data_IF_518654621668
#
_entry.id   IF_518654621668
#
_cell.length_a   1.000
_cell.length_b   1.000
_cell.length_c   1.000
_cell.angle_alpha   90.00
_cell.angle_beta   90.00
_cell.angle_gamma   90.00
#
_symmetry.space_group_name_H-M   'P 1'
#
loop_
_entity.id
_entity.type
_entity.pdbx_description
1 polymer ?
#
# COMPACT_ATOMS: atom_id res chain seq x y z
N UNK A 1 9.61 -29.59 11.15
CA UNK A 1 10.30 -29.54 10.13
C UNK A 1 9.20 -29.87 8.92
N UNK A 2 8.60 -28.53 8.98
CA UNK A 2 7.49 -28.01 7.98
C UNK A 2 7.70 -27.20 6.32
N UNK A 3 8.74 -27.06 6.17
CA UNK A 3 9.70 -26.64 4.85
C UNK A 3 10.08 -27.56 3.91
N UNK A 4 10.09 -28.76 4.07
CA UNK A 4 10.29 -29.86 3.04
C UNK A 4 9.09 -30.31 1.97
N UNK A 5 7.91 -30.13 3.01
CA UNK A 5 6.90 -30.93 2.10
C UNK A 5 5.78 -29.71 1.51
N UNK A 6 6.10 -28.33 1.61
CA UNK A 6 5.50 -27.60 0.74
C UNK A 6 6.43 -27.77 -0.94
N UNK A 7 7.98 -27.46 -0.56
CA UNK A 7 8.63 -27.65 -1.41
C UNK A 7 8.43 -28.35 -2.48
N UNK A 8 8.25 -29.62 -2.21
CA UNK A 8 8.38 -30.91 -3.02
C UNK A 8 6.78 -30.83 -3.93
N UNK A 9 5.13 -30.36 -3.50
CA UNK A 9 4.00 -30.19 -4.01
C UNK A 9 4.36 -29.36 -4.72
N UNK A 10 4.56 -28.11 -4.84
CA UNK A 10 4.60 -26.66 -5.56
C UNK A 10 5.18 -27.08 -7.19
N UNK A 11 6.71 -28.19 -6.94
CA UNK A 11 7.35 -27.89 -8.07
C UNK A 11 6.75 -28.58 -9.46
N UNK A 12 5.70 -28.77 -9.49
CA UNK A 12 5.04 -29.64 -10.76
C UNK A 12 3.77 -28.58 -11.53
N UNK A 13 4.10 -27.01 -11.53
CA UNK A 13 3.38 -26.85 -11.76
C UNK A 13 3.53 -25.24 -13.08
N UNK A 14 4.74 -24.78 -12.61
CA UNK A 14 5.59 -23.49 -13.85
C UNK A 14 6.39 -23.34 -12.86
N UNK A 15 8.05 -22.98 -13.87
CA UNK A 15 9.30 -22.57 -13.17
C UNK A 15 9.58 -21.16 -12.40
N UNK A 16 8.74 -21.50 -11.46
CA UNK A 16 9.17 -20.59 -10.03
C UNK A 16 10.42 -21.12 -9.68
N UNK A 17 11.04 -20.14 -9.13
CA UNK A 17 12.01 -20.04 -8.21
C UNK A 17 11.58 -20.11 -6.58
N UNK A 18 11.70 -20.99 -5.71
CA UNK A 18 12.05 -20.87 -4.55
C UNK A 18 12.87 -20.47 -3.74
N UNK A 19 12.98 -19.64 -2.94
CA UNK A 19 13.88 -18.75 -2.37
C UNK A 19 13.61 -18.89 -0.54
N UNK A 20 14.82 -18.84 -0.23
CA UNK A 20 14.57 -18.68 1.27
C UNK A 20 15.10 -17.19 1.59
N UNK A 21 14.20 -16.56 2.16
CA UNK A 21 14.12 -15.47 2.25
C UNK A 21 15.16 -14.84 3.99
N UNK A 22 14.75 -15.78 4.84
CA UNK A 22 15.15 -15.72 6.07
C UNK A 22 14.61 -17.16 7.30
N UNK A 23 15.10 -16.59 8.23
CA UNK A 23 14.72 -17.87 8.87
C UNK A 23 12.87 -18.38 9.19
N UNK A 24 12.30 -17.58 8.82
CA UNK A 24 10.94 -17.23 9.54
C UNK A 24 10.24 -17.48 7.83
N UNK A 25 10.66 -17.65 6.77
CA UNK A 25 9.58 -17.40 5.51
C UNK A 25 10.52 -17.81 4.52
N UNK A 26 9.47 -18.06 3.59
CA UNK A 26 9.97 -18.45 1.96
C UNK A 26 9.48 -17.59 0.97
N UNK A 27 9.73 -17.52 -0.24
CA UNK A 27 9.38 -16.50 -1.39
C UNK A 27 9.32 -17.31 -2.61
N UNK A 28 8.55 -17.25 -3.02
CA UNK A 28 7.78 -17.97 -4.09
C UNK A 28 8.11 -16.60 -5.15
N UNK A 29 9.07 -16.82 -6.26
CA UNK A 29 9.57 -16.10 -7.26
C UNK A 29 9.00 -16.64 -8.84
N UNK A 30 8.13 -15.60 -9.06
CA UNK A 30 7.72 -15.22 -10.54
C UNK A 30 8.99 -14.87 -11.83
N UNK A 31 8.82 -13.62 -11.05
CA UNK A 31 9.67 -12.25 -12.18
C UNK A 31 8.71 -11.52 -12.94
N UNK A 32 9.07 -10.46 -13.05
CA UNK A 32 8.61 -9.58 -13.84
C UNK A 32 8.42 -9.75 -15.65
N UNK A 33 9.16 -10.40 -16.15
CA UNK A 33 9.63 -10.69 -17.48
C UNK A 33 8.34 -12.42 -17.97
N UNK A 34 8.32 -13.39 -16.98
CA UNK A 34 7.68 -13.93 -16.93
C UNK A 34 6.00 -14.21 -16.84
N UNK A 35 5.79 -12.75 -16.17
CA UNK A 35 4.43 -12.58 -16.24
C UNK A 35 3.86 -11.13 -16.84
N UNK A 36 4.60 -11.15 -17.85
CA UNK A 36 4.18 -9.70 -18.71
C UNK A 36 4.02 -11.06 -20.09
N UNK A 37 4.81 -11.80 -20.33
CA UNK A 37 4.53 -13.00 -21.60
C UNK A 37 3.81 -14.15 -21.51
N UNK A 38 3.97 -14.93 -20.77
CA UNK A 38 3.17 -16.31 -20.48
C UNK A 38 1.92 -16.08 -20.63
N UNK A 39 1.34 -15.10 -21.36
CA UNK A 39 -0.33 -15.16 -21.06
C UNK A 39 -0.76 -13.71 -22.31
N UNK A 40 -0.12 -13.26 -22.60
CA UNK A 40 -0.45 -11.56 -23.37
C UNK A 40 0.10 -11.55 -24.40
N UNK A 41 0.94 -12.28 -25.69
CA UNK A 41 1.54 -12.05 -26.45
C UNK A 41 0.94 -11.20 -27.63
N UNK A 42 -0.28 -11.46 -27.84
CA UNK A 42 -0.37 -10.16 -28.71
C UNK A 42 -0.98 -9.09 -28.96
N UNK A 43 -1.11 -8.44 -27.27
CA UNK A 43 -2.04 -7.22 -26.78
C UNK A 43 -0.95 -5.85 -26.97
N UNK A 44 0.65 -6.29 -27.36
CA UNK A 44 1.63 -5.17 -27.02
C UNK A 44 2.64 -5.02 -28.39
N UNK A 45 1.89 -4.92 -29.20
CA UNK A 45 3.14 -5.44 -30.62
C UNK A 45 3.17 -4.07 -30.67
N UNK A 46 2.49 -2.93 -30.68
CA UNK A 46 2.43 -1.49 -31.21
C UNK A 46 3.23 -0.56 -30.29
N UNK A 47 3.47 -1.12 -29.10
CA UNK A 47 4.07 -0.12 -28.09
C UNK A 47 5.17 -0.14 -27.89
N UNK A 48 6.14 1.52 -28.02
CA UNK A 48 7.54 1.70 -27.59
C UNK A 48 7.74 1.44 -25.76
N UNK A 49 7.23 1.68 -25.03
CA UNK A 49 6.95 1.56 -23.67
C UNK A 49 5.95 1.34 -22.67
N UNK A 50 6.00 0.65 -21.82
CA UNK A 50 5.22 -0.20 -20.86
C UNK A 50 5.51 0.52 -19.35
N UNK A 51 4.76 1.04 -18.67
CA UNK A 51 4.92 1.04 -17.64
C UNK A 51 4.02 0.75 -16.41
N UNK A 52 5.07 0.17 -15.64
CA UNK A 52 4.66 -0.82 -14.18
C UNK A 52 4.04 0.03 -13.36
N UNK A 53 2.89 -0.13 -12.60
CA UNK A 53 2.31 -0.34 -11.08
C UNK A 53 3.06 -1.58 -10.29
N UNK A 54 3.57 -1.80 -8.83
CA UNK A 54 3.70 -2.00 -8.13
C UNK A 54 2.88 -2.22 -6.87
N UNK A 55 2.13 -3.41 -6.30
CA UNK A 55 2.02 -3.01 -4.89
C UNK A 55 2.15 -4.12 -4.14
N UNK A 56 2.49 -3.81 -2.68
CA UNK A 56 3.33 -4.55 -1.60
C UNK A 56 2.56 -3.83 -0.72
N UNK A 57 1.56 -5.22 0.01
CA UNK A 57 1.09 -5.01 1.12
C UNK A 57 1.13 -6.64 1.92
N UNK A 58 1.21 -6.07 3.50
CA UNK A 58 1.29 -7.69 4.08
C UNK A 58 -0.49 -7.94 4.24
N UNK A 59 -0.59 -9.09 4.35
CA UNK A 59 -1.70 -10.08 4.68
C UNK A 59 -1.93 -11.12 5.52
N UNK A 60 -2.65 -11.33 6.57
CA UNK A 60 -2.86 -12.45 7.18
C UNK A 60 -3.24 -13.56 6.19
N UNK A 61 -2.85 -14.79 6.01
CA UNK A 61 -3.44 -15.69 5.26
C UNK A 61 -4.75 -16.97 6.30
N UNK A 62 -4.54 -16.47 7.63
CA UNK A 62 -5.92 -16.92 8.13
C UNK A 62 -6.14 -16.02 9.52
N UNK A 63 -6.89 -16.11 10.06
CA UNK A 63 -7.63 -15.11 11.17
C UNK A 63 -6.88 -15.53 12.76
N UNK A 64 -6.84 -16.98 12.55
CA UNK A 64 -6.16 -17.82 13.64
C UNK A 64 -4.79 -17.93 13.79
N UNK A 65 -4.13 -17.58 13.52
CA UNK A 65 -2.66 -17.69 13.56
C UNK A 65 -1.51 -16.47 13.03
N UNK A 66 0.03 -16.76 13.00
CA UNK A 66 0.36 -15.77 12.60
C UNK A 66 1.36 -15.87 11.38
N UNK A 67 0.92 -16.75 10.39
CA UNK A 67 0.86 -16.55 9.28
C UNK A 67 0.88 -14.95 7.91
N UNK A 68 1.44 -14.95 7.51
CA UNK A 68 1.21 -13.50 7.00
C UNK A 68 1.97 -13.82 5.42
N UNK A 69 1.27 -13.26 4.27
CA UNK A 69 1.54 -13.32 2.98
C UNK A 69 2.02 -11.60 2.81
N UNK A 70 3.26 -11.46 1.76
CA UNK A 70 3.57 -10.30 1.34
C UNK A 70 4.00 -10.35 -0.13
N UNK A 71 2.89 -10.26 -1.24
CA UNK A 71 2.81 -10.59 -2.17
C UNK A 71 3.70 -8.79 -3.14
N UNK A 72 4.09 -9.72 -3.56
CA UNK A 72 4.77 -8.07 -5.03
C UNK A 72 3.67 -8.66 -6.19
N UNK A 73 2.88 -7.53 -6.52
CA UNK A 73 1.65 -7.58 -7.21
C UNK A 73 2.19 -6.51 -8.16
N UNK A 74 2.04 -6.70 -9.24
CA UNK A 74 2.07 -5.86 -10.55
C UNK A 74 0.91 -5.86 -11.52
N UNK A 75 0.56 -4.64 -12.27
CA UNK A 75 -0.11 -4.02 -13.54
C UNK A 75 0.68 -3.56 -14.72
N UNK A 76 0.37 -3.35 -15.27
CA UNK A 76 0.67 -3.06 -17.00
C UNK A 76 -0.43 -1.33 -16.99
N UNK A 77 0.24 -0.46 -16.61
CA UNK A 77 -0.82 0.86 -16.50
C UNK A 77 -1.55 1.01 -17.67
N UNK A 78 -0.57 0.72 -18.94
CA UNK A 78 -1.62 0.67 -20.23
C UNK A 78 -2.83 -0.19 -20.37
N UNK A 79 -2.73 -1.55 -19.44
CA UNK A 79 -3.66 -1.99 -19.57
C UNK A 79 -4.41 -2.58 -18.21
N UNK A 80 -5.36 -1.65 -18.18
CA UNK A 80 -6.04 -1.25 -17.12
C UNK A 80 -7.22 -2.67 -16.68
N UNK A 81 -7.55 -3.74 -18.14
CA UNK A 81 -8.34 -4.98 -17.95
C UNK A 81 -7.93 -5.78 -17.63
N UNK A 82 -6.37 -6.16 -17.58
CA UNK A 82 -5.27 -7.09 -17.37
C UNK A 82 -5.27 -7.76 -16.07
N UNK A 83 -5.11 -8.64 -15.99
CA UNK A 83 -5.21 -9.31 -14.52
C UNK A 83 -3.99 -8.63 -13.92
N UNK A 84 -3.93 -8.42 -12.58
CA UNK A 84 -2.67 -8.27 -11.53
C UNK A 84 -1.67 -9.30 -11.41
N UNK A 85 -0.95 -9.20 -12.29
CA UNK A 85 0.15 -10.18 -11.81
C UNK A 85 1.48 -10.02 -10.84
N UNK A 86 1.02 -11.99 -9.86
CA UNK A 86 1.76 -11.97 -8.90
C UNK A 86 3.68 -11.72 -9.61
N UNK A 87 4.74 -11.00 -9.13
CA UNK A 87 6.09 -11.15 -9.56
C UNK A 87 6.83 -12.30 -8.34
N UNK A 88 6.02 -11.94 -7.05
CA UNK A 88 6.47 -12.81 -5.91
C UNK A 88 5.60 -13.02 -4.90
N UNK A 89 5.71 -14.31 -3.95
CA UNK A 89 4.62 -14.30 -2.98
C UNK A 89 5.99 -14.32 -2.05
N UNK A 90 5.75 -13.56 -0.92
CA UNK A 90 6.85 -14.30 0.14
C UNK A 90 5.57 -14.62 1.80
N UNK A 91 5.84 -15.51 2.36
CA UNK A 91 5.17 -16.55 2.97
C UNK A 91 6.08 -16.59 4.50
N UNK A 92 5.66 -16.81 5.68
CA UNK A 92 5.88 -16.57 7.02
C UNK A 92 5.48 -16.09 7.78
N UNK A 93 5.92 -16.31 9.27
CA UNK A 93 5.31 -16.01 10.81
C UNK A 93 4.98 -14.90 10.96
N UNK A 94 5.85 -13.91 10.11
CA UNK A 94 6.13 -12.37 10.40
C UNK A 94 5.93 -11.51 8.63
N UNK A 95 5.78 -10.34 9.03
CA UNK A 95 6.37 -9.79 7.95
C UNK A 95 8.04 -10.03 7.37
N UNK A 96 8.25 -9.84 5.90
CA UNK A 96 9.88 -10.06 5.62
C UNK A 96 10.96 -9.54 6.93
N UNK A 97 11.82 -9.80 7.40
CA UNK A 97 12.58 -9.39 8.50
C UNK A 97 13.74 -8.08 7.51
N UNK A 98 14.05 -8.80 6.43
CA UNK A 98 14.88 -7.61 5.52
C UNK A 98 14.39 -7.02 4.21
N UNK A 99 14.17 -5.55 3.91
CA UNK A 99 13.79 -5.40 2.79
C UNK A 99 14.45 -5.47 1.48
N UNK A 100 15.76 -5.76 1.99
CA UNK A 100 16.86 -6.26 0.95
C UNK A 100 16.12 -7.63 0.52
N UNK A 101 16.29 -8.69 1.46
CA UNK A 101 15.73 -9.97 0.85
C UNK A 101 14.67 -9.69 0.40
N UNK A 102 14.02 -9.23 0.18
CA UNK A 102 12.74 -9.27 -0.48
C UNK A 102 12.21 -8.48 -1.44
N UNK A 103 13.44 -7.10 -2.06
CA UNK A 103 13.12 -6.45 -3.17
C UNK A 103 14.39 -6.34 -3.44
N UNK A 104 15.36 -7.28 -3.44
CA UNK A 104 16.89 -7.24 -4.35
C UNK A 104 16.62 -7.85 -5.95
N UNK A 105 15.72 -8.79 -5.40
CA UNK A 105 15.74 -9.48 -6.97
C UNK A 105 14.80 -8.59 -7.48
N UNK A 106 13.99 -7.89 -7.28
CA UNK A 106 12.69 -7.12 -8.35
C UNK A 106 13.62 -6.01 -8.67
N UNK A 107 14.62 -5.38 -7.63
CA UNK A 107 15.54 -4.35 -8.23
C UNK A 107 16.59 -4.44 -9.56
N UNK A 108 17.01 -5.76 -9.02
CA UNK A 108 17.77 -6.31 -10.19
C UNK A 108 17.01 -6.23 -11.15
N UNK A 109 16.06 -7.05 -11.69
CA UNK A 109 15.36 -7.58 -12.81
C UNK A 109 15.05 -6.00 -13.46
N UNK A 110 14.44 -5.11 -12.84
CA UNK A 110 13.68 -4.06 -13.18
C UNK A 110 14.52 -3.11 -13.58
N UNK A 111 15.84 -3.00 -13.01
CA UNK A 111 17.14 -2.39 -13.88
C UNK A 111 17.62 -3.33 -14.89
N UNK A 112 17.88 -4.79 -14.76
CA UNK A 112 18.14 -5.31 -16.17
C UNK A 112 16.89 -4.62 -17.59
N UNK A 113 15.49 -5.04 -17.17
CA UNK A 113 14.42 -4.22 -18.02
C UNK A 113 14.80 -2.99 -18.36
N UNK A 114 14.87 -2.13 -17.69
CA UNK A 114 14.89 -0.77 -17.89
C UNK A 114 16.21 -0.57 -18.83
N UNK A 115 16.96 -1.35 -18.79
CA UNK A 115 18.35 -0.62 -19.27
C UNK A 115 18.12 -1.23 -20.68
N UNK A 116 17.60 -2.50 -20.72
CA UNK A 116 17.83 -3.40 -21.86
C UNK A 116 16.56 -3.35 -22.64
N UNK A 117 15.17 -2.96 -22.40
CA UNK A 117 14.05 -2.89 -22.53
C UNK A 117 13.82 -4.71 -22.81
N UNK A 118 12.84 -4.94 -23.49
CA UNK A 118 12.05 -5.92 -23.43
C UNK A 118 11.98 -6.22 -25.04
N UNK A 119 12.00 -7.61 -25.48
CA UNK A 119 11.30 -7.81 -27.12
C UNK A 119 10.01 -8.70 -27.01
N UNK A 120 9.47 -7.83 -27.41
CA UNK A 120 8.15 -8.62 -28.02
C UNK A 120 7.55 -9.00 -28.87
N UNK A 121 7.03 -10.19 -29.46
CA UNK A 121 6.92 -10.12 -31.12
C UNK A 121 8.02 -9.65 -31.96
N UNK A 122 9.44 -9.56 -31.83
CA UNK A 122 10.18 -8.95 -32.51
C UNK A 122 10.54 -7.32 -31.85
N UNK A 123 9.68 -6.97 -31.47
CA UNK A 123 9.85 -5.12 -31.01
C UNK A 123 10.25 -5.47 -29.89
N UNK A 124 11.59 -4.16 -29.65
CA UNK A 124 12.26 -4.03 -28.25
C UNK A 124 10.99 -2.20 -27.71
N UNK A 125 10.84 -2.96 -27.10
CA UNK A 125 9.89 -2.39 -25.50
C UNK A 125 10.55 -1.68 -24.30
N UNK A 126 10.48 -0.96 -24.54
CA UNK A 126 11.63 -0.14 -23.37
C UNK A 126 10.66 -0.08 -21.80
N UNK A 127 10.54 -0.41 -21.12
CA UNK A 127 9.89 -0.45 -19.75
C UNK A 127 10.32 0.80 -18.96
N UNK A 128 9.37 0.97 -17.96
CA UNK A 128 9.86 1.87 -16.88
C UNK A 128 8.84 1.50 -15.57
N UNK A 129 9.45 2.12 -14.47
CA UNK A 129 8.62 1.98 -13.49
C UNK A 129 7.84 3.30 -12.86
N UNK A 130 6.58 3.35 -13.00
CA UNK A 130 5.82 4.42 -12.86
C UNK A 130 4.92 4.52 -11.10
N UNK A 131 4.85 3.22 -10.17
CA UNK A 131 4.77 3.59 -8.98
C UNK A 131 4.90 2.62 -7.84
N UNK A 132 5.34 2.53 -6.83
CA UNK A 132 4.90 1.55 -6.12
C UNK A 132 4.12 2.06 -4.99
N UNK A 133 3.07 1.09 -4.92
CA UNK A 133 1.72 1.31 -4.19
C UNK A 133 1.75 0.52 -3.00
N UNK A 134 1.66 1.08 -1.33
CA UNK A 134 1.70 0.64 -0.30
C UNK A 134 0.95 1.34 0.75
N UNK A 135 0.18 0.95 1.37
CA UNK A 135 -0.26 0.75 2.90
C UNK A 135 1.06 1.39 3.66
N UNK A 136 0.52 2.55 4.72
CA UNK A 136 1.63 3.10 5.31
C UNK A 136 2.77 2.12 6.19
N UNK A 137 2.03 1.48 6.93
CA UNK A 137 3.10 0.20 7.52
C UNK A 137 4.39 -0.41 6.17
N UNK A 138 3.20 -0.79 5.40
CA UNK A 138 4.42 -1.62 4.19
C UNK A 138 5.16 -0.49 3.21
N UNK A 139 4.97 1.18 3.23
CA UNK A 139 5.41 1.98 2.67
C UNK A 139 6.77 2.21 3.60
N UNK A 140 6.83 2.39 5.23
CA UNK A 140 7.96 3.12 5.68
C UNK A 140 8.84 1.80 5.51
N UNK A 141 8.27 0.08 5.87
CA UNK A 141 9.24 -0.85 5.66
C UNK A 141 9.81 -0.81 4.41
N UNK A 142 9.39 -1.20 3.08
CA UNK A 142 10.40 -1.25 2.24
C UNK A 142 10.94 0.05 1.43
N UNK A 143 10.42 1.49 2.08
CA UNK A 143 11.63 2.54 2.06
C UNK A 143 12.89 2.63 3.32
N UNK A 144 12.55 1.61 3.59
CA UNK A 144 13.64 2.06 5.20
C UNK A 144 13.58 2.90 5.98
N UNK A 145 12.24 3.65 6.36
CA UNK A 145 11.96 4.72 6.98
C UNK A 145 11.20 4.54 8.32
N UNK A 146 11.53 5.45 9.19
CA UNK A 146 10.56 5.64 10.23
C UNK A 146 8.99 5.55 10.15
N UNK A 147 8.32 4.54 10.90
CA UNK A 147 6.99 4.39 10.66
C UNK A 147 6.13 5.44 11.28
N UNK A 148 4.76 5.47 10.75
CA UNK A 148 4.07 6.61 11.23
C UNK A 148 3.39 7.08 12.74
N UNK A 149 4.49 6.35 13.30
CA UNK A 149 3.98 6.86 15.16
C UNK A 149 5.55 7.10 15.60
N UNK A 150 6.62 7.61 14.43
CA UNK A 150 7.53 8.02 14.79
C UNK A 150 7.42 9.65 15.01
N UNK A 151 8.64 9.93 15.53
CA UNK A 151 8.89 11.75 15.51
C UNK A 151 9.13 12.35 14.00
N UNK A 152 10.07 11.29 13.31
CA UNK A 152 10.32 11.75 12.13
C UNK A 152 9.88 11.02 10.58
N UNK A 153 8.47 11.04 10.33
CA UNK A 153 7.44 10.05 9.93
C UNK A 153 6.85 10.26 8.90
N UNK A 154 6.90 11.64 8.64
CA UNK A 154 6.40 11.86 7.64
C UNK A 154 7.57 11.83 6.52
N UNK A 155 6.83 11.33 5.13
CA UNK A 155 7.72 10.72 4.10
C UNK A 155 8.15 11.90 3.03
N UNK A 156 7.22 13.06 2.81
CA UNK A 156 7.28 14.07 1.91
C UNK A 156 8.19 15.28 2.26
N UNK A 157 8.36 16.29 3.37
CA UNK A 157 8.56 16.91 4.61
C UNK A 157 9.22 16.06 5.64
N UNK A 158 10.31 17.26 6.59
CA UNK A 158 10.89 16.93 7.11
C UNK A 158 10.14 17.38 8.51
N UNK A 159 8.98 17.64 8.41
CA UNK A 159 8.13 17.91 9.18
C UNK A 159 8.55 16.96 10.16
N UNK A 160 8.38 17.51 12.19
CA UNK A 160 8.78 16.41 12.99
C UNK A 160 7.42 16.53 13.89
N UNK A 161 6.46 15.16 14.31
CA UNK A 161 5.59 15.08 15.22
C UNK A 161 5.58 15.97 16.32
N UNK A 162 4.85 16.48 17.05
CA UNK A 162 4.54 17.01 18.37
C UNK A 162 3.75 15.96 19.11
N UNK A 163 4.18 15.42 20.45
CA UNK A 163 3.31 14.75 21.34
C UNK A 163 2.28 15.44 22.20
N UNK A 164 0.94 15.55 22.11
CA UNK A 164 0.23 15.72 23.07
C UNK A 164 0.25 14.64 24.21
N UNK A 165 0.62 15.18 25.89
CA UNK A 165 0.70 14.54 26.95
C UNK A 165 -0.64 13.96 27.29
N UNK A 166 -1.31 15.19 27.12
CA UNK A 166 -2.94 14.27 27.56
C UNK A 166 -3.71 13.98 26.94
N UNK A 167 -3.67 14.23 26.04
CA UNK A 167 -4.28 13.24 24.93
C UNK A 167 -3.67 11.88 24.64
N UNK A 168 -2.68 11.54 24.52
CA UNK A 168 -1.33 10.84 24.41
C UNK A 168 -1.28 10.50 23.05
N UNK A 169 -1.22 11.47 21.98
CA UNK A 169 -1.57 11.62 20.86
C UNK A 169 -0.11 11.89 20.20
N UNK A 170 0.48 11.71 18.58
CA UNK A 170 0.77 12.39 18.21
C UNK A 170 0.17 13.21 16.76
N UNK A 171 1.12 14.10 16.56
CA UNK A 171 0.30 14.82 15.13
C UNK A 171 1.47 15.71 14.69
N UNK A 172 1.25 15.97 13.11
CA UNK A 172 2.00 17.12 12.66
C UNK A 172 1.40 18.35 13.20
N UNK A 173 2.08 19.51 13.58
CA UNK A 173 1.74 20.93 13.97
C UNK A 173 2.00 22.08 12.89
N UNK A 174 2.92 22.15 12.16
CA UNK A 174 3.34 22.45 10.81
C UNK A 174 3.03 22.12 9.41
N UNK A 175 2.96 22.83 8.28
CA UNK A 175 2.80 22.43 6.74
C UNK A 175 3.73 22.96 5.88
N UNK A 176 4.55 24.05 6.50
CA UNK A 176 6.04 24.75 5.91
C UNK A 176 7.45 23.67 5.88
N UNK A 177 7.29 22.65 6.47
CA UNK A 177 8.67 22.07 6.15
C UNK A 177 9.30 21.38 5.27
N UNK A 178 10.61 21.98 5.14
CA UNK A 178 11.30 21.57 3.69
C UNK A 178 11.31 20.36 3.24
N UNK A 179 10.90 19.98 1.72
CA UNK A 179 10.34 19.48 1.11
C UNK A 179 11.97 17.71 0.72
N UNK A 180 11.41 16.59 1.35
CA UNK A 180 12.63 15.41 1.12
C UNK A 180 12.42 15.60 -0.70
N UNK A 181 13.60 15.22 -0.83
CA UNK A 181 14.31 14.83 -2.53
C UNK A 181 14.69 13.41 -2.97
N UNK A 182 14.90 13.15 -3.62
CA UNK A 182 15.41 11.52 -3.98
C UNK A 182 16.80 12.26 -3.90
N UNK A 183 17.72 13.04 -4.11
CA UNK A 183 19.00 12.84 -3.93
C UNK A 183 19.64 12.87 -2.65
N UNK A 184 18.75 14.10 -1.69
CA UNK A 184 18.63 13.90 -0.35
C UNK A 184 19.19 12.50 0.20
N UNK A 185 18.06 11.99 -0.22
CA UNK A 185 17.42 10.63 0.43
C UNK A 185 18.34 9.58 -0.08
N UNK A 186 18.71 9.76 -1.03
CA UNK A 186 19.94 8.60 -1.67
C UNK A 186 21.71 8.94 -1.09
N UNK A 187 21.64 10.27 -0.56
CA UNK A 187 22.86 10.73 0.07
C UNK A 187 22.69 10.45 1.24
N UNK A 188 21.50 10.25 2.33
CA UNK A 188 21.34 9.27 3.11
C UNK A 188 21.38 10.56 4.42
N UNK A 189 20.94 11.90 3.64
CA UNK A 189 21.42 13.29 4.67
C UNK A 189 19.82 12.77 6.10
N UNK A 190 19.13 12.30 5.57
CA UNK A 190 17.69 12.24 7.03
C UNK A 190 18.26 11.06 7.77
N UNK A 191 19.00 11.65 8.60
CA UNK A 191 19.53 10.81 9.60
C UNK A 191 18.43 9.45 10.54
N UNK A 192 17.67 10.99 10.94
CA UNK A 192 16.46 10.58 12.11
C UNK A 192 15.26 9.85 11.43
N UNK A 193 15.16 9.84 9.86
CA UNK A 193 13.91 9.31 9.43
C UNK A 193 14.50 7.96 9.20
N UNK A 194 15.22 7.79 8.61
CA UNK A 194 16.08 6.52 8.15
C UNK A 194 16.29 5.16 9.37
N UNK A 195 16.05 4.51 8.78
CA UNK A 195 15.71 3.37 9.76
C UNK A 195 16.49 1.69 9.43
N UNK A 196 16.59 1.56 8.22
CA UNK A 196 17.48 0.76 7.69
C UNK A 196 17.74 0.21 6.27
N UNK A 197 18.22 -0.11 5.40
CA UNK A 197 18.69 -0.21 4.15
C UNK A 197 17.32 -0.20 3.08
N UNK A 198 17.72 0.10 2.08
CA UNK A 198 16.68 -0.76 0.89
C UNK A 198 16.99 -0.50 -0.20
N UNK A 199 17.03 -1.66 -1.10
CA UNK A 199 17.19 -1.47 -2.76
C UNK A 199 16.69 -0.43 -3.24
N UNK A 200 15.73 -0.35 -3.13
CA UNK A 200 15.33 1.21 -3.99
C UNK A 200 15.83 1.96 -4.32
N UNK A 201 16.81 2.53 -3.87
CA UNK A 201 17.71 3.65 -4.06
C UNK A 201 18.74 3.64 -5.20
N UNK A 202 18.75 1.94 -5.36
CA UNK A 202 19.47 1.80 -6.61
C UNK A 202 18.55 1.27 -7.47
N UNK A 203 16.91 1.21 -7.45
CA UNK A 203 16.30 1.38 -8.54
C UNK A 203 16.62 2.42 -9.78
N UNK A 204 16.68 2.43 -11.12
CA UNK A 204 17.00 3.17 -11.86
C UNK A 204 15.81 3.71 -12.32
N UNK A 205 15.75 5.29 -12.68
CA UNK A 205 15.17 5.80 -13.27
C UNK A 205 13.62 6.13 -12.41
N UNK A 206 14.20 6.22 -11.43
CA UNK A 206 12.83 5.92 -9.79
C UNK A 206 12.92 7.10 -9.14
N UNK A 207 12.68 7.64 -8.49
CA UNK A 207 12.08 8.89 -7.24
C UNK A 207 11.43 7.80 -6.10
N UNK A 208 12.33 7.79 -5.63
CA UNK A 208 12.17 7.13 -3.93
C UNK A 208 11.01 7.88 -3.03
N UNK A 209 11.08 9.31 -3.17
CA UNK A 209 10.04 9.96 -3.08
C UNK A 209 8.78 10.23 -3.45
N UNK A 210 8.92 10.81 -4.73
CA UNK A 210 7.49 10.96 -5.47
C UNK A 210 6.95 9.42 -6.12
N UNK A 211 7.41 8.60 -6.90
CA UNK A 211 6.91 7.37 -7.39
C UNK A 211 6.59 6.32 -6.48
N UNK A 212 6.60 6.68 -5.06
CA UNK A 212 5.57 6.25 -4.03
C UNK A 212 4.65 6.91 -3.27
N UNK A 213 3.67 7.06 -4.00
CA UNK A 213 2.63 7.84 -3.41
C UNK A 213 2.41 7.72 -1.92
N UNK A 214 2.07 8.76 -1.15
CA UNK A 214 1.47 8.67 0.54
C UNK A 214 0.38 9.23 0.21
N UNK A 215 0.12 9.88 -0.48
CA UNK A 215 -1.74 10.26 -0.17
C UNK A 215 -2.72 9.07 -1.34
N UNK A 216 -3.84 8.55 -0.46
CA UNK A 216 -4.63 7.77 -0.95
C UNK A 216 -6.20 8.49 -0.12
N UNK A 217 -7.14 8.27 -0.48
CA UNK A 217 -8.54 8.84 -0.20
C UNK A 217 -8.95 7.63 0.72
N UNK A 218 -8.84 6.59 0.82
CA UNK A 218 -8.92 6.01 1.86
C UNK A 218 -9.10 5.81 3.01
N UNK A 219 -7.43 6.39 3.20
CA UNK A 219 -6.99 6.15 4.75
C UNK A 219 -7.12 7.55 5.03
N UNK A 220 -7.15 8.54 4.17
CA UNK A 220 -6.38 9.73 4.77
C UNK A 220 -8.30 10.38 5.11
N UNK A 221 -8.96 10.72 3.95
CA UNK A 221 -9.93 11.48 4.28
C UNK A 221 -11.27 10.24 4.90
N UNK A 222 -11.15 9.32 4.12
CA UNK A 222 -12.53 8.19 4.77
C UNK A 222 -12.10 7.51 5.68
N UNK A 223 -11.33 6.80 6.62
CA UNK A 223 -10.57 5.92 7.25
C UNK A 223 -9.65 7.37 8.09
N UNK A 224 -9.71 7.93 7.70
CA UNK A 224 -8.87 9.26 8.41
C UNK A 224 -9.72 10.16 9.37
N UNK A 225 -9.77 11.44 8.98
CA UNK A 225 -10.73 12.58 9.10
C UNK A 225 -11.98 12.10 9.14
N UNK A 226 -13.10 11.61 8.53
CA UNK A 226 -14.21 10.74 8.52
C UNK A 226 -14.93 9.97 9.40
N UNK A 227 -13.87 8.88 9.40
CA UNK A 227 -14.19 8.07 10.51
C UNK A 227 -13.76 9.17 12.47
N UNK A 228 -12.66 9.60 12.16
CA UNK A 228 -11.96 10.43 13.16
C UNK A 228 -13.04 11.24 13.92
N UNK A 229 -13.79 12.20 12.67
CA UNK A 229 -14.85 13.14 13.12
C UNK A 229 -16.25 12.20 13.63
N UNK A 230 -16.50 11.24 12.93
CA UNK A 230 -17.99 10.53 13.44
C UNK A 230 -17.55 9.78 14.68
N UNK A 231 -16.36 8.98 14.93
CA UNK A 231 -16.75 9.08 16.26
C UNK A 231 -16.12 9.89 17.52
N UNK A 232 -15.99 10.99 17.10
CA UNK A 232 -15.26 11.96 17.74
C UNK A 232 -17.04 12.55 17.82
N UNK A 233 -17.92 12.82 17.36
CA UNK A 233 -19.54 13.18 17.34
C UNK A 233 -20.00 11.95 18.26
N UNK A 234 -19.46 11.25 18.34
CA UNK A 234 -20.45 9.94 18.90
C UNK A 234 -20.49 9.56 20.11
N UNK A 235 -19.04 10.02 20.32
CA UNK A 235 -18.54 9.52 21.77
C UNK A 235 -18.48 10.49 22.47
N UNK A 236 -18.19 11.80 22.45
CA UNK A 236 -18.11 13.19 22.65
C UNK A 236 -16.50 13.71 23.09
N UNK A 237 -15.50 12.97 21.93
CA UNK A 237 -14.11 12.79 22.42
C UNK A 237 -14.05 14.82 21.56
N UNK A 238 -14.66 15.72 21.22
CA UNK A 238 -14.81 17.06 21.04
C UNK A 238 -15.25 17.71 22.50
N UNK A 239 -15.65 17.16 23.25
CA UNK A 239 -16.54 17.40 24.75
C UNK A 239 -17.76 17.28 24.30
N UNK A 240 -19.04 17.79 25.70
CA UNK A 240 -19.98 17.30 25.60
C UNK A 240 -21.06 18.18 24.84
N UNK A 241 -20.32 19.18 24.64
CA UNK A 241 -21.66 20.36 24.00
C UNK A 241 -21.69 20.01 22.40
N UNK A 242 -20.22 19.36 21.71
CA UNK A 242 -20.48 18.53 20.13
C UNK A 242 -20.58 16.98 20.14
N UNK A 243 -21.19 16.81 21.53
CA UNK A 243 -21.78 15.11 21.11
C UNK A 243 -23.14 15.10 20.94
N UNK A 244 -23.50 14.15 19.46
CA UNK A 244 -24.43 13.74 19.46
C UNK A 244 -25.45 13.17 20.14
N UNK A 245 -26.48 13.58 20.45
CA UNK A 245 -27.54 13.14 21.42
C UNK A 245 -28.74 12.24 20.73
N UNK A 246 -29.73 11.33 21.46
CA UNK A 246 -30.21 10.56 20.90
C UNK A 246 -31.09 11.04 20.01
N UNK A 247 -31.83 12.26 20.01
CA UNK A 247 -32.63 12.59 19.13
C UNK A 247 -31.79 12.94 17.51
N UNK A 248 -30.40 13.50 17.75
CA UNK A 248 -29.78 13.63 16.57
C UNK A 248 -29.35 12.55 15.88
N UNK A 249 -28.88 11.40 16.47
CA UNK A 249 -28.92 10.10 16.14
C UNK A 249 -29.67 9.60 15.48
N UNK A 250 -30.73 9.29 16.25
CA UNK A 250 -32.22 9.18 15.10
C UNK A 250 -32.75 9.95 13.97
N UNK A 251 -32.13 11.03 13.88
CA UNK A 251 -32.47 11.99 12.75
C UNK A 251 -31.93 11.64 12.15
N UNK A 252 -30.53 11.42 11.97
CA UNK A 252 -29.42 11.12 11.34
C UNK A 252 -29.29 9.87 10.77
N UNK A 253 -30.28 8.86 11.51
CA UNK A 253 -30.49 7.49 11.11
C UNK A 253 -31.57 7.39 10.09
N UNK A 254 -32.55 8.27 10.38
CA UNK A 254 -33.48 8.40 9.52
C UNK A 254 -33.22 9.40 8.11
N UNK A 255 -32.62 10.07 8.20
CA UNK A 255 -31.44 10.28 6.56
C UNK A 255 -31.12 9.46 6.20
N UNK A 256 -30.21 8.54 6.63
CA UNK A 256 -29.12 7.22 6.32
C UNK A 256 -30.46 6.37 5.53
N UNK A 257 -31.50 6.31 6.56
CA UNK A 257 -32.73 5.03 5.56
C UNK A 257 -33.47 5.78 4.57
N UNK A 258 -33.58 6.96 4.41
CA UNK A 258 -34.67 7.57 3.32
C UNK A 258 -33.27 7.88 2.11
N UNK A 259 -32.31 7.91 2.45
CA UNK A 259 -31.37 8.59 1.42
C UNK A 259 -30.97 7.47 -0.07
N UNK A 260 -31.33 7.97 -1.35
CA UNK A 260 -31.79 7.43 -2.26
C UNK A 260 -29.79 7.06 -2.68
N UNK A 261 -29.15 6.31 -2.85
CA UNK A 261 -28.05 6.13 -3.23
C UNK A 261 -27.84 6.07 -4.77
N UNK A 262 -26.40 6.07 -5.77
CA UNK A 262 -26.47 5.85 -6.87
C UNK A 262 -26.52 4.36 -6.95
N UNK A 263 -26.72 3.49 -8.41
CA UNK A 263 -26.66 2.37 -8.65
C UNK A 263 -25.58 2.11 -8.33
N UNK A 264 -24.16 2.99 -8.67
CA UNK A 264 -22.94 2.38 -8.49
C UNK A 264 -22.64 1.58 -7.07
N UNK A 265 -23.66 2.21 -6.15
CA UNK A 265 -22.79 1.69 -4.45
C UNK A 265 -24.67 0.77 -4.22
N UNK A 266 -23.69 -0.93 -4.56
CA UNK A 266 -24.45 -1.97 -4.63
C UNK A 266 -25.43 -2.02 -3.61
N UNK A 267 -24.73 -1.22 -1.74
CA UNK A 267 -24.98 -1.76 -0.27
C UNK A 267 -25.54 -0.35 0.35
N UNK A 268 -26.98 -0.68 0.87
CA UNK A 268 -27.25 0.25 1.75
C UNK A 268 -25.95 0.66 2.83
N UNK A 269 -26.28 2.14 3.24
CA UNK A 269 -24.94 2.16 4.65
C UNK A 269 -25.73 1.53 5.57
N UNK A 270 -24.68 0.87 6.97
CA UNK A 270 -25.16 0.61 8.21
C UNK A 270 -25.99 2.19 9.03
N UNK A 271 -26.69 2.09 9.93
CA UNK A 271 -27.11 2.90 11.07
C UNK A 271 -25.79 3.46 11.37
N UNK A 272 -25.86 4.48 12.14
CA UNK A 272 -24.55 5.83 12.55
C UNK A 272 -24.78 4.83 14.04
N UNK A 273 -25.53 4.65 14.45
CA UNK A 273 -25.40 3.25 16.14
C UNK A 273 -24.72 2.31 15.65
N UNK A 274 -24.41 1.62 14.67
CA UNK A 274 -23.07 0.42 14.43
C UNK A 274 -22.21 1.24 13.84
N UNK A 275 -21.56 2.12 13.76
CA UNK A 275 -20.31 3.34 13.67
C UNK A 275 -19.42 2.49 13.45
N UNK A 276 -19.10 1.68 14.91
CA UNK A 276 -17.82 0.47 14.63
C UNK A 276 -17.59 -0.40 13.82
N UNK A 277 -18.50 -0.61 13.02
CA UNK A 277 -18.75 -1.94 11.90
C UNK A 277 -18.49 -0.90 10.67
N UNK A 278 -18.39 0.45 10.43
CA UNK A 278 -18.17 0.87 9.48
C UNK A 278 -16.77 0.38 8.45
N UNK A 279 -16.75 0.37 7.31
CA UNK A 279 -15.77 0.33 6.55
C UNK A 279 -15.73 1.53 5.72
N UNK A 280 -14.40 1.86 4.75
CA UNK A 280 -13.55 3.03 4.53
C UNK A 280 -15.09 3.58 3.47
N UNK A 281 -15.72 2.47 2.67
CA UNK A 281 -16.85 2.96 2.10
C UNK A 281 -17.64 3.62 2.48
N UNK A 282 -18.12 2.96 3.68
CA UNK A 282 -19.27 3.46 4.64
C UNK A 282 -19.09 5.12 4.77
N UNK A 283 -17.77 5.55 4.83
CA UNK A 283 -17.00 6.64 6.11
C UNK A 283 -17.55 7.67 4.78
N UNK A 284 -17.07 6.94 2.75
CA UNK A 284 -17.39 7.64 2.60
C UNK A 284 -18.83 8.36 1.91
N UNK A 285 -19.12 7.22 1.67
CA UNK A 285 -20.47 7.17 1.35
C UNK A 285 -21.44 8.02 1.95
N UNK A 286 -21.09 8.43 3.55
CA UNK A 286 -21.78 8.89 4.09
C UNK A 286 -21.50 10.59 4.15
N UNK A 287 -20.15 11.07 3.79
CA UNK A 287 -19.66 12.41 3.30
C UNK A 287 -20.47 13.22 2.29
N UNK A 288 -20.18 12.09 1.13
CA UNK A 288 -21.23 12.28 -0.19
C UNK A 288 -22.87 12.43 -0.09
N UNK A 289 -23.64 11.56 0.64
CA UNK A 289 -25.16 11.48 0.40
C UNK A 289 -25.88 11.96 1.66
N UNK A 290 -25.64 11.42 2.79
CA UNK A 290 -26.34 11.28 3.88
C UNK A 290 -25.91 12.82 4.17
N UNK A 291 -24.77 13.42 4.62
CA UNK A 291 -24.15 14.47 5.02
C UNK A 291 -24.32 15.83 4.37
N UNK A 292 -24.94 16.08 3.36
CA UNK A 292 -25.65 16.51 2.09
C UNK A 292 -26.52 17.03 2.53
#
# INVERSE_FOLDING_TARGET
MPGRYLKHQLQRAWPYKILQVDNFGIMVWQGVYNRTFGKNNNRNADREKLWLDFSMDGLPLHNSGPTQLWPILMRIYEMPSAPIFVVALFCGSSKPSSANEYLDKLVTELNTLQSTGMQLNGNLIAIGVRAILADTPARSFIKGVTGHTGHDSCQKCTERTMYDQLNRRIYFNGDDAPKRNDADFKAGKYDTHYKHSTPLVELQNFNIINDIPTTDRLHLIDLGVMKGLMKAWKKGKFGRPFKLDCVEIAYISSVIDSVKLPSEIPRKLRDIRHLNFWKGAEYKNFLHYPSI
#
